data_IF_558437217698
#
_entry.id   IF_558437217698
#
_cell.length_a   1.000
_cell.length_b   1.000
_cell.length_c   1.000
_cell.angle_alpha   90.00
_cell.angle_beta   90.00
_cell.angle_gamma   90.00
#
_symmetry.space_group_name_H-M   'P 1'
#
loop_
_entity.id
_entity.type
_entity.pdbx_description
1 polymer ?
#
# COMPACT_ATOMS: atom_id res chain seq x y z
N UNK A 1 -8.16 6.29 0.75
CA UNK A 1 -6.95 5.54 0.00
C UNK A 1 -7.28 3.99 -0.36
N UNK A 2 -8.68 3.22 -0.67
CA UNK A 2 -8.83 1.77 -0.36
C UNK A 2 -8.06 1.58 -2.24
N UNK A 3 -8.45 2.70 -2.99
CA UNK A 3 -7.96 2.47 -4.45
C UNK A 3 -6.59 2.35 -4.16
N UNK A 4 -5.74 2.79 -3.44
CA UNK A 4 -3.83 2.98 -3.52
C UNK A 4 -3.81 1.64 -2.66
N UNK A 5 -4.34 1.21 -1.94
CA UNK A 5 -3.95 -0.48 -1.58
C UNK A 5 -4.10 -1.24 -2.49
N UNK A 6 -5.52 -1.22 -2.82
CA UNK A 6 -5.45 -2.27 -4.14
C UNK A 6 -4.17 -2.51 -4.67
N UNK A 7 -3.62 -1.12 -5.34
CA UNK A 7 -2.51 -0.75 -5.97
C UNK A 7 -1.11 -1.74 -5.34
N UNK A 8 -1.10 -1.16 -3.88
CA UNK A 8 -0.17 -2.02 -3.71
C UNK A 8 -0.15 -3.22 -2.85
N UNK A 9 -1.18 -3.86 -3.25
CA UNK A 9 -1.59 -4.99 -3.22
C UNK A 9 -1.20 -6.03 -4.13
N UNK A 10 -1.73 -5.28 -5.27
CA UNK A 10 -1.41 -5.86 -6.92
C UNK A 10 0.46 -5.64 -6.96
N UNK A 11 1.04 -4.77 -6.71
CA UNK A 11 2.34 -4.93 -6.77
C UNK A 11 3.04 -5.88 -5.67
N UNK A 12 2.93 -6.05 -4.64
CA UNK A 12 3.37 -7.27 -3.60
C UNK A 12 3.10 -8.31 -4.26
N UNK A 13 1.74 -8.84 -4.90
CA UNK A 13 0.98 -9.90 -5.29
C UNK A 13 2.66 -9.86 -6.75
N UNK A 14 2.99 -9.03 -7.41
CA UNK A 14 3.94 -9.54 -8.36
C UNK A 14 5.47 -9.24 -7.79
N UNK A 15 5.68 -9.38 -6.58
CA UNK A 15 6.71 -9.64 -6.34
C UNK A 15 7.82 -8.31 -5.40
N UNK A 16 7.30 -7.14 -6.06
CA UNK A 16 7.76 -5.91 -5.94
C UNK A 16 8.33 -5.32 -4.27
N UNK A 17 9.26 -4.91 -3.91
CA UNK A 17 9.90 -4.77 -2.82
C UNK A 17 9.11 -2.84 -2.65
N UNK A 18 8.60 -2.57 -1.18
CA UNK A 18 8.50 -1.26 -0.86
C UNK A 18 8.72 -0.12 -1.67
N UNK A 19 9.60 -0.30 -1.43
CA UNK A 19 10.61 0.75 -1.97
C UNK A 19 10.23 1.17 -4.01
N UNK A 20 10.18 0.13 -4.31
CA UNK A 20 9.93 -0.41 -5.94
C UNK A 20 8.44 0.42 -6.07
N UNK A 21 8.09 -0.01 -5.43
CA UNK A 21 5.81 0.07 -5.44
C UNK A 21 5.78 1.93 -4.96
N UNK A 22 6.83 2.14 -4.55
CA UNK A 22 6.59 3.60 -3.65
C UNK A 22 7.54 4.81 -5.04
N UNK A 23 8.30 4.48 -5.82
CA UNK A 23 8.81 4.45 -6.89
C UNK A 23 7.54 5.11 -7.98
N UNK A 24 7.39 3.61 -8.31
CA UNK A 24 6.24 3.82 -9.26
C UNK A 24 5.17 4.27 -9.35
N UNK A 25 4.31 4.32 -8.00
CA UNK A 25 2.95 4.96 -7.87
C UNK A 25 3.45 6.64 -7.66
N UNK A 26 4.72 7.24 -7.16
CA UNK A 26 5.00 8.15 -7.45
C UNK A 26 5.74 8.63 -9.10
N UNK A 27 6.08 8.13 -10.00
CA UNK A 27 6.14 8.15 -11.16
C UNK A 27 5.02 8.19 -11.85
N UNK A 28 4.00 7.61 -11.45
CA UNK A 28 2.23 7.64 -12.23
C UNK A 28 1.16 8.68 -11.88
N UNK A 29 1.32 8.22 -10.59
CA UNK A 29 0.53 9.26 -9.57
C UNK A 29 0.68 11.20 -9.26
N UNK A 30 2.39 11.08 -9.27
CA UNK A 30 3.12 12.62 -9.14
C UNK A 30 2.53 12.74 -7.44
N UNK A 31 1.74 13.99 -7.36
CA UNK A 31 1.05 14.66 -6.35
C UNK A 31 0.27 13.80 -5.37
N UNK A 32 -0.36 13.06 -6.25
CA UNK A 32 -1.88 11.75 -5.16
C UNK A 32 -0.92 10.59 -4.60
N UNK A 33 0.31 10.74 -5.34
CA UNK A 33 1.02 9.46 -5.00
C UNK A 33 1.02 9.07 -3.36
N UNK A 34 0.62 7.87 -2.53
CA UNK A 34 0.81 7.76 -1.33
C UNK A 34 2.20 7.95 -0.62
N UNK A 35 2.08 8.22 0.86
CA UNK A 35 3.54 8.39 1.23
C UNK A 35 4.52 7.25 0.81
N UNK A 36 5.30 7.28 1.38
CA UNK A 36 6.29 6.36 1.10
C UNK A 36 6.01 5.50 3.17
N UNK A 37 6.29 5.95 4.20
CA UNK A 37 5.82 5.22 4.93
C UNK A 37 4.41 4.86 5.00
N UNK A 38 3.19 5.00 3.98
CA UNK A 38 1.58 4.66 4.44
C UNK A 38 2.28 3.19 3.32
N UNK A 39 3.13 3.21 1.97
CA UNK A 39 3.44 1.95 0.94
C UNK A 39 4.33 0.88 1.92
N UNK A 40 5.19 1.44 2.83
CA UNK A 40 5.91 0.73 3.34
C UNK A 40 4.67 -0.32 4.68
N UNK A 41 4.43 0.65 5.09
CA UNK A 41 3.45 -0.45 6.41
C UNK A 41 2.32 -1.12 5.28
N UNK A 42 1.48 -1.09 4.43
CA UNK A 42 0.57 -1.88 3.62
C UNK A 42 1.31 -2.81 2.92
N UNK A 43 2.63 -2.53 2.26
CA UNK A 43 3.35 -3.67 2.04
C UNK A 43 3.68 -4.71 2.52
N UNK A 44 4.22 -4.54 4.01
CA UNK A 44 4.44 -5.67 5.20
C UNK A 44 3.03 -6.08 5.44
N UNK A 45 1.98 -5.10 5.57
CA UNK A 45 0.48 -5.87 6.12
C UNK A 45 0.28 -6.87 5.01
N UNK A 46 0.53 -6.87 3.60
CA UNK A 46 -0.13 -7.63 2.65
C UNK A 46 0.92 -9.35 2.24
N UNK A 47 2.56 -8.76 2.54
CA UNK A 47 3.34 -9.80 2.84
C UNK A 47 2.78 -10.55 4.04
N UNK A 48 2.46 -10.39 5.10
CA UNK A 48 2.30 -10.93 6.24
C UNK A 48 0.65 -11.81 6.22
N UNK A 49 0.12 -11.98 4.75
CA UNK A 49 -1.14 -12.51 4.50
C UNK A 49 -2.32 -11.39 4.61
N UNK A 50 -2.33 -10.29 4.91
CA UNK A 50 -3.52 -9.65 5.28
C UNK A 50 -4.62 -9.36 4.02
N UNK A 51 -5.63 -9.85 3.52
CA UNK A 51 -6.44 -9.91 2.71
C UNK A 51 -7.59 -8.58 2.56
N UNK A 52 -7.44 -8.43 3.59
CA UNK A 52 -8.39 -7.14 3.57
C UNK A 52 -7.72 -5.71 3.24
N UNK A 53 -8.29 -5.50 2.26
CA UNK A 53 -7.66 -3.60 1.94
C UNK A 53 -8.60 -2.10 2.69
N UNK A 54 -9.39 -2.91 3.46
CA UNK A 54 -10.23 -2.02 4.42
C UNK A 54 -9.09 -1.79 6.03
N UNK A 55 -9.45 -1.14 6.71
CA UNK A 55 -8.65 -0.65 8.34
C UNK A 55 -9.66 -1.29 8.92
N UNK A 56 -8.55 -2.11 10.09
CA UNK A 56 -9.71 -2.61 11.08
C UNK A 56 -10.68 -2.04 11.48
N UNK A 57 -11.60 -1.74 11.83
CA UNK A 57 -12.88 -0.89 13.17
C UNK A 57 -11.88 -0.28 13.81
N UNK A 58 -11.79 1.16 14.11
CA UNK A 58 -10.98 1.92 14.94
C UNK A 58 -11.87 1.78 16.28
N UNK A 59 -11.39 0.76 16.91
CA UNK A 59 -11.50 0.89 18.35
C UNK A 59 -11.60 2.43 19.08
N UNK A 60 -12.70 3.10 19.21
CA UNK A 60 -12.58 4.36 19.23
C UNK A 60 -12.01 4.86 20.71
N UNK A 61 -11.15 5.76 21.26
CA UNK A 61 -11.22 7.08 22.45
C UNK A 61 -10.31 7.84 21.70
#
# INVERSE_FOLDING_TARGET
>A
NLKQRAVIEFFVKKGLKAMEIHSEMVDVLRESAPSKRMVCKWTLEFQRGRTNIEDDPRSGR
#
